data_IF_010554185435
#
_entry.id   IF_010554185435
#
_cell.length_a   1.000
_cell.length_b   1.000
_cell.length_c   1.000
_cell.angle_alpha   90.00
_cell.angle_beta   90.00
_cell.angle_gamma   90.00
#
_symmetry.space_group_name_H-M   'P 1'
#
loop_
_entity.id
_entity.type
_entity.pdbx_description
1 polymer ?
#
# COMPACT_ATOMS: atom_id res chain seq x y z
N UNK A 1 32.78 -48.26 3.65
CA UNK A 1 32.52 -47.27 2.63
C UNK A 1 30.86 -46.85 2.48
N UNK A 2 31.06 -45.81 3.51
CA UNK A 2 30.25 -44.57 2.74
C UNK A 2 29.16 -44.34 2.90
N UNK A 3 28.82 -43.14 4.04
CA UNK A 3 27.82 -41.99 4.53
C UNK A 3 26.27 -42.58 3.75
N UNK A 4 25.55 -42.48 4.73
CA UNK A 4 24.25 -42.31 4.09
C UNK A 4 23.64 -41.88 5.50
N UNK A 5 24.01 -40.63 6.24
CA UNK A 5 23.23 -40.36 7.21
C UNK A 5 23.30 -38.50 7.29
N UNK A 6 23.36 -38.04 6.11
CA UNK A 6 23.55 -36.17 6.32
C UNK A 6 22.74 -35.94 5.06
N UNK A 7 21.51 -36.19 4.58
CA UNK A 7 20.77 -35.71 3.51
C UNK A 7 19.32 -35.85 4.44
N UNK A 8 18.80 -36.53 4.67
CA UNK A 8 17.10 -36.85 5.21
C UNK A 8 16.62 -36.12 6.80
N UNK A 9 18.13 -35.38 7.32
CA UNK A 9 17.66 -34.90 8.25
C UNK A 9 17.42 -33.06 8.45
N UNK A 10 17.88 -32.45 7.27
CA UNK A 10 17.80 -31.44 6.35
C UNK A 10 16.14 -30.89 5.99
N UNK A 11 15.38 -31.58 6.42
CA UNK A 11 14.14 -31.41 5.89
C UNK A 11 13.04 -31.32 6.85
N UNK A 12 13.64 -31.04 8.56
CA UNK A 12 12.89 -30.81 8.72
C UNK A 12 12.50 -28.72 8.63
N UNK A 13 11.37 -28.95 8.16
CA UNK A 13 11.31 -27.90 7.56
C UNK A 13 11.10 -26.59 8.14
N UNK A 14 12.22 -25.48 8.01
CA UNK A 14 12.58 -24.68 8.81
C UNK A 14 11.31 -23.51 9.34
N UNK A 15 11.56 -23.42 10.52
CA UNK A 15 9.96 -22.75 11.07
C UNK A 15 9.98 -21.52 10.08
N UNK A 16 8.58 -20.68 10.37
CA UNK A 16 8.58 -19.57 9.46
C UNK A 16 8.62 -18.64 10.35
N UNK A 17 9.61 -17.85 9.21
CA UNK A 17 10.26 -16.26 10.12
C UNK A 17 9.07 -14.90 10.69
N UNK A 18 9.05 -14.88 11.36
CA UNK A 18 7.85 -13.28 11.78
C UNK A 18 8.81 -12.59 11.26
N UNK A 19 8.00 -11.78 10.33
CA UNK A 19 8.78 -10.22 9.82
C UNK A 19 7.50 -8.73 9.74
N UNK A 20 8.35 -7.96 10.33
CA UNK A 20 7.45 -6.91 9.80
C UNK A 20 7.25 -6.41 8.12
N UNK A 21 6.64 -6.11 7.65
CA UNK A 21 6.55 -5.90 6.02
C UNK A 21 6.28 -4.96 6.10
N UNK A 22 7.08 -3.92 5.28
CA UNK A 22 6.68 -2.56 4.66
C UNK A 22 6.37 -2.60 3.28
N UNK A 23 5.35 -2.35 2.75
CA UNK A 23 4.98 -2.58 1.48
C UNK A 23 5.44 -1.23 0.70
N UNK A 24 5.94 -0.64 -0.39
CA UNK A 24 5.83 0.34 -1.00
C UNK A 24 4.78 1.29 -1.32
N UNK A 25 3.51 0.66 -0.81
CA UNK A 25 2.45 1.60 -1.05
C UNK A 25 1.71 0.72 -0.01
N UNK A 26 0.69 1.33 1.05
CA UNK A 26 -0.59 0.82 1.81
C UNK A 26 0.04 0.72 3.27
N UNK A 27 -0.32 0.56 4.38
CA UNK A 27 0.14 -0.30 6.17
C UNK A 27 1.13 -1.03 6.22
N UNK A 28 1.83 -0.66 7.02
CA UNK A 28 2.62 -2.48 7.21
C UNK A 28 2.25 -3.63 7.78
N UNK A 29 2.66 -5.01 7.94
CA UNK A 29 1.87 -5.81 7.92
C UNK A 29 2.66 -6.79 9.13
N UNK A 30 2.15 -7.54 9.64
CA UNK A 30 2.89 -8.35 10.15
C UNK A 30 2.93 -10.14 9.42
N UNK A 31 3.86 -10.66 9.14
CA UNK A 31 3.65 -11.61 8.33
C UNK A 31 4.83 -12.82 8.58
N UNK A 32 4.28 -14.10 8.67
CA UNK A 32 5.12 -15.73 8.92
C UNK A 32 5.97 -15.94 7.22
N UNK A 33 6.80 -15.39 7.44
CA UNK A 33 7.36 -16.16 5.70
C UNK A 33 8.46 -17.15 5.87
N UNK A 34 8.88 -17.80 4.57
CA UNK A 34 10.03 -18.67 4.89
C UNK A 34 11.45 -18.19 4.38
N UNK A 35 12.48 -18.39 4.89
CA UNK A 35 13.65 -18.22 4.20
C UNK A 35 13.98 -17.43 3.08
N UNK A 36 13.28 -18.35 1.46
CA UNK A 36 13.48 -18.33 0.35
C UNK A 36 12.22 -16.79 0.22
N UNK A 37 11.49 -16.52 0.99
CA UNK A 37 10.33 -15.12 1.00
C UNK A 37 11.28 -14.21 1.35
N UNK A 38 11.78 -13.82 2.69
CA UNK A 38 12.52 -12.92 3.36
C UNK A 38 14.16 -12.43 2.17
N UNK A 39 14.62 -13.54 1.55
CA UNK A 39 15.51 -13.33 0.61
C UNK A 39 15.42 -12.98 -0.79
N UNK A 40 13.92 -13.03 -0.80
CA UNK A 40 13.76 -12.18 -2.08
C UNK A 40 14.03 -13.44 -3.47
N UNK A 41 13.91 -14.73 -3.16
CA UNK A 41 13.87 -15.77 -3.99
C UNK A 41 12.54 -15.97 -4.23
N UNK A 42 11.47 -15.88 -3.42
CA UNK A 42 10.18 -16.63 -3.98
C UNK A 42 8.97 -14.76 -3.84
N UNK A 43 8.21 -15.05 -4.46
CA UNK A 43 7.22 -14.41 -3.89
C UNK A 43 6.61 -14.36 -2.37
N UNK A 44 6.86 -13.37 -1.85
CA UNK A 44 6.34 -12.66 -0.10
C UNK A 44 5.03 -13.58 0.19
N UNK A 45 4.23 -13.25 -0.72
CA UNK A 45 2.78 -13.94 -0.63
C UNK A 45 2.24 -15.38 -0.86
N UNK A 46 2.56 -16.03 -2.00
CA UNK A 46 2.46 -16.98 -2.02
C UNK A 46 3.90 -18.21 -2.34
N UNK A 47 5.39 -17.76 -1.97
CA UNK A 47 5.85 -18.64 -2.45
C UNK A 47 6.51 -18.66 -3.35
N UNK A 48 6.12 -18.85 -4.52
CA UNK A 48 6.48 -18.47 -6.08
C UNK A 48 7.66 -18.37 -6.49
N UNK A 49 8.89 -19.06 -6.97
CA UNK A 49 9.85 -18.61 -7.35
C UNK A 49 10.06 -18.55 -9.26
N UNK A 50 8.46 -19.02 -9.23
CA UNK A 50 8.60 -19.63 -11.19
C UNK A 50 8.09 -18.20 -11.53
N UNK A 51 8.24 -16.97 -11.20
CA UNK A 51 7.16 -15.82 -11.98
C UNK A 51 7.86 -15.20 -11.61
N UNK A 52 8.02 -13.68 -13.05
CA UNK A 52 8.65 -12.37 -12.61
C UNK A 52 8.12 -11.97 -10.96
N UNK A 53 9.38 -12.09 -10.49
CA UNK A 53 9.26 -11.10 -9.07
C UNK A 53 9.56 -9.61 -9.56
N UNK A 54 8.85 -8.90 -8.36
CA UNK A 54 8.89 -7.31 -8.74
C UNK A 54 9.33 -6.53 -6.77
N UNK A 55 10.26 -6.22 -6.97
CA UNK A 55 10.02 -5.28 -5.73
C UNK A 55 8.63 -5.07 -4.77
N UNK A 56 8.43 -5.25 -3.67
CA UNK A 56 7.29 -5.11 -3.10
C UNK A 56 7.28 -4.33 -1.39
N UNK A 57 8.47 -3.98 -1.50
CA UNK A 57 8.51 -3.02 -0.28
C UNK A 57 10.02 -4.09 0.53
N UNK A 58 10.20 -3.46 1.85
CA UNK A 58 10.86 -4.19 3.15
C UNK A 58 10.48 -4.87 3.73
N UNK A 59 11.22 -5.91 4.39
CA UNK A 59 10.77 -6.68 5.29
C UNK A 59 12.22 -6.39 6.46
N UNK A 60 11.00 -6.27 8.10
CA UNK A 60 12.21 -6.45 9.34
C UNK A 60 12.08 -7.23 10.17
N UNK A 61 13.37 -8.27 10.23
CA UNK A 61 13.13 -9.29 11.39
C UNK A 61 13.35 -8.74 12.79
N UNK A 62 12.42 -9.16 13.38
CA UNK A 62 12.53 -8.70 15.00
C UNK A 62 14.19 -8.81 16.22
N UNK A 63 14.74 -9.73 15.41
CA UNK A 63 16.08 -9.80 16.10
C UNK A 63 17.31 -8.67 15.14
N UNK A 64 17.21 -8.69 13.47
CA UNK A 64 18.39 -7.91 13.10
C UNK A 64 18.16 -6.53 13.03
N UNK A 65 16.93 -5.50 13.26
CA UNK A 65 17.31 -3.94 12.57
C UNK A 65 17.55 -3.64 11.41
N UNK A 66 17.59 -4.61 10.46
CA UNK A 66 18.71 -3.73 8.84
C UNK A 66 17.07 -4.49 8.32
N UNK A 67 16.99 -3.70 6.91
CA UNK A 67 15.59 -3.86 6.46
C UNK A 67 16.07 -4.90 5.00
N UNK A 68 15.35 -5.76 4.91
CA UNK A 68 15.59 -6.94 3.54
C UNK A 68 14.46 -6.38 2.83
N UNK A 69 14.96 -6.08 1.18
CA UNK A 69 14.15 -5.96 0.38
C UNK A 69 13.52 -7.36 -0.25
N UNK A 70 12.41 -7.13 0.15
CA UNK A 70 11.55 -8.26 -0.64
C UNK A 70 10.54 -8.26 -1.68
N UNK A 71 10.07 -9.37 -2.33
CA UNK A 71 9.86 -9.42 -3.55
C UNK A 71 8.18 -10.14 -3.82
N UNK A 72 7.74 -9.60 -4.49
CA UNK A 72 5.83 -10.56 -4.81
C UNK A 72 6.08 -10.60 -6.37
N UNK A 73 5.38 -11.69 -6.64
CA UNK A 73 5.00 -11.63 -8.30
C UNK A 73 3.80 -11.15 -9.03
N UNK A 74 3.50 -10.09 -9.74
CA UNK A 74 2.86 -9.50 -10.71
C UNK A 74 1.07 -9.77 -10.18
N UNK A 75 0.92 -10.55 -10.08
CA UNK A 75 -0.40 -10.93 -9.43
C UNK A 75 -0.74 -10.35 -8.43
N UNK A 76 0.04 -10.79 -6.98
CA UNK A 76 0.41 -10.01 -5.84
C UNK A 76 0.05 -8.93 -5.70
N UNK A 77 1.43 -7.89 -6.34
CA UNK A 77 1.37 -6.83 -6.70
C UNK A 77 0.16 -5.81 -7.01
N UNK A 78 -0.33 -6.28 -7.61
CA UNK A 78 -1.61 -5.61 -8.80
C UNK A 78 -2.66 -5.37 -7.53
N UNK A 79 -2.85 -7.21 -7.10
CA UNK A 79 -3.84 -7.14 -5.89
C UNK A 79 -3.52 -5.75 -4.69
N UNK A 80 -2.20 -5.60 -4.54
CA UNK A 80 -2.14 -5.18 -2.88
C UNK A 80 -2.32 -3.57 -3.09
N UNK A 81 -2.01 -2.92 -4.59
CA UNK A 81 -1.73 -1.59 -5.64
C UNK A 81 -3.42 -1.07 -5.43
N UNK A 82 -4.59 -2.25 -5.62
CA UNK A 82 -6.04 -2.35 -6.09
C UNK A 82 -6.82 -1.72 -4.23
N UNK A 83 -6.29 -2.75 -3.66
CA UNK A 83 -6.72 -2.43 -1.87
C UNK A 83 -5.87 -1.20 -1.51
N UNK A 84 -5.29 -0.80 -1.61
CA UNK A 84 -4.59 0.89 -1.34
C UNK A 84 -5.50 2.07 -2.14
N UNK A 85 -5.87 1.58 -3.66
CA UNK A 85 -6.45 2.45 -4.25
C UNK A 85 -8.03 2.36 -3.76
N UNK A 86 -8.57 1.62 -2.92
CA UNK A 86 -10.09 1.45 -3.00
C UNK A 86 -9.80 2.00 -1.03
N UNK A 87 -8.74 1.71 -0.81
CA UNK A 87 -8.92 2.42 0.24
C UNK A 87 -8.72 3.76 0.87
N UNK A 88 -7.62 4.45 -0.44
CA UNK A 88 -7.77 5.78 -0.79
C UNK A 88 -8.89 6.57 -1.25
N UNK A 89 -9.49 5.64 -1.61
CA UNK A 89 -10.72 6.23 -2.10
C UNK A 89 -12.07 6.36 -1.47
N UNK A 90 -11.99 5.67 -0.48
CA UNK A 90 -13.22 5.40 0.73
C UNK A 90 -12.53 6.91 1.73
N UNK A 91 -11.28 6.75 1.93
CA UNK A 91 -10.87 8.30 2.96
C UNK A 91 -11.54 9.13 2.30
N UNK A 92 -11.03 9.42 1.08
CA UNK A 92 -11.76 10.49 0.28
C UNK A 92 -12.86 11.12 0.35
N UNK A 93 -13.83 10.33 0.09
CA UNK A 93 -15.30 10.12 0.46
C UNK A 93 -15.38 10.57 1.45
N UNK A 94 -14.70 9.76 3.34
CA UNK A 94 -15.05 10.29 4.00
C UNK A 94 -14.93 11.82 4.72
N UNK A 95 -13.53 12.28 3.86
CA UNK A 95 -13.03 13.46 3.53
C UNK A 95 -14.06 14.80 3.21
N UNK A 96 -14.99 14.00 2.33
CA UNK A 96 -16.02 15.18 1.37
C UNK A 96 -16.75 16.09 2.79
N UNK A 97 -16.33 17.73 2.75
CA UNK A 97 -17.43 17.92 3.29
C UNK A 97 -18.84 18.29 2.99
N UNK A 98 -19.64 18.02 4.14
CA UNK A 98 -20.90 17.78 4.24
C UNK A 98 -21.55 19.03 4.25
N UNK A 99 -21.86 19.70 2.98
CA UNK A 99 -22.91 21.03 2.74
C UNK A 99 -21.91 21.86 1.94
N UNK A 100 -21.87 22.05 0.69
CA UNK A 100 -22.24 23.57 0.42
C UNK A 100 -23.66 23.75 0.21
N UNK A 101 -24.45 23.98 1.14
CA UNK A 101 -25.91 24.56 0.59
C UNK A 101 -25.86 25.81 0.25
N UNK A 102 -25.44 26.39 -0.92
CA UNK A 102 -25.18 27.16 -1.83
C UNK A 102 -26.60 27.88 -2.28
N UNK A 103 -27.28 28.33 -1.08
CA UNK A 103 -28.71 29.03 -1.14
C UNK A 103 -28.49 30.16 -1.04
N UNK A 104 -27.51 31.09 -0.60
CA UNK A 104 -27.51 32.59 -0.95
C UNK A 104 -27.09 33.48 -2.25
N UNK A 105 -28.21 33.35 -2.93
CA UNK A 105 -27.98 34.65 -3.73
C UNK A 105 -28.34 36.13 -3.23
N UNK A 106 -26.73 36.74 -3.07
CA UNK A 106 -27.74 38.41 -2.67
C UNK A 106 -28.59 39.02 -4.26
N UNK A 107 -29.57 38.88 -3.99
CA UNK A 107 -30.27 40.08 -4.54
C UNK A 107 -29.43 41.30 -4.40
N UNK A 108 -28.72 42.01 -5.51
CA UNK A 108 -28.71 43.14 -5.38
C UNK A 108 -29.43 44.00 -6.45
N UNK A 109 -30.48 44.34 -5.14
CA UNK A 109 -31.10 45.45 -5.50
C UNK A 109 -30.64 46.57 -6.96
N UNK A 110 -30.76 46.88 -8.40
CA UNK A 110 -30.31 47.84 -9.04
C UNK A 110 -30.87 49.02 -8.58
N UNK A 111 -30.27 49.99 -7.83
CA UNK A 111 -30.59 51.37 -7.70
C UNK A 111 -30.35 52.18 -9.36
N UNK A 112 -31.01 53.30 -9.57
CA UNK A 112 -31.09 53.71 -10.95
C UNK A 112 -30.28 54.96 -10.71
N UNK A 113 -29.39 54.82 -12.18
CA UNK A 113 -28.24 55.95 -11.99
C UNK A 113 -28.94 57.77 -12.16
N UNK A 114 -28.33 58.56 -11.17
CA UNK A 114 -28.00 59.99 -11.07
C UNK A 114 -27.84 60.51 -12.48
N UNK A 115 -29.48 60.95 -13.30
CA UNK A 115 -28.66 62.14 -14.20
C UNK A 115 -28.99 63.49 -13.58
N UNK A 116 -28.12 63.94 -13.76
CA UNK A 116 -27.26 65.48 -14.00
C UNK A 116 -27.75 66.18 -15.10
N UNK A 117 -28.07 67.26 -15.00
CA UNK A 117 -28.43 68.96 -16.58
C UNK A 117 -29.15 69.77 -15.37
N UNK A 118 -28.74 70.49 -14.84
CA UNK A 118 -27.46 71.69 -15.75
C UNK A 118 -29.07 73.01 -15.92
N UNK A 119 -29.16 73.63 -15.85
CA UNK A 119 -29.40 74.91 -16.02
C UNK A 119 -30.18 75.48 -17.43
N UNK A 120 -31.46 75.89 -17.17
CA UNK A 120 -31.68 77.60 -17.29
C UNK A 120 -32.92 78.00 -16.56
#
# INVERSE_FOLDING_TARGET
MTSDLTSHQLTAGRPPIPIDYHPIEGPAQHLLVSGEQLHANACLYCGTDQQQLHTAGHAYTHSGGLAWVVVACAAHLALGRAEVAQSAAAAAEAARPAGVDESVRPTVTAEPPGGVTAQQ
#
